data_IF_276089179979
#
_entry.id   IF_276089179979
#
_cell.length_a   1.000
_cell.length_b   1.000
_cell.length_c   1.000
_cell.angle_alpha   90.00
_cell.angle_beta   90.00
_cell.angle_gamma   90.00
#
_symmetry.space_group_name_H-M   'P 1'
#
loop_
_entity.id
_entity.type
_entity.pdbx_description
1 polymer ?
#
# COMPACT_ATOMS: atom_id res chain seq x y z
N UNK A 1 13.96 14.69 -17.44
CA UNK A 1 13.88 15.85 -17.15
C UNK A 1 13.26 16.92 -17.47
N UNK A 2 12.20 17.84 -16.67
CA UNK A 2 10.97 18.62 -17.13
C UNK A 2 11.47 19.44 -17.72
N UNK A 3 10.99 19.80 -18.65
CA UNK A 3 11.22 20.98 -19.18
C UNK A 3 10.28 22.37 -19.36
N UNK A 4 10.90 23.34 -18.66
CA UNK A 4 9.32 24.34 -18.05
C UNK A 4 9.16 25.09 -19.46
N UNK A 5 8.04 25.03 -19.00
CA UNK A 5 6.87 25.57 -19.40
C UNK A 5 6.56 27.22 -20.16
N UNK A 6 7.61 28.04 -19.37
CA UNK A 6 8.33 29.44 -19.20
C UNK A 6 8.81 30.02 -20.34
N UNK A 7 9.73 28.97 -20.62
CA UNK A 7 10.51 28.80 -22.00
C UNK A 7 9.90 28.84 -23.24
N UNK A 8 10.67 29.84 -24.14
CA UNK A 8 10.55 29.79 -25.36
C UNK A 8 10.72 28.63 -26.61
N UNK A 9 11.56 27.66 -25.78
CA UNK A 9 11.84 25.99 -26.32
C UNK A 9 10.22 25.55 -25.98
N UNK A 10 9.70 25.70 -24.75
CA UNK A 10 8.34 24.69 -24.89
C UNK A 10 7.07 25.27 -25.02
N UNK A 11 7.15 26.86 -25.36
CA UNK A 11 6.38 27.05 -26.49
C UNK A 11 5.98 26.97 -28.28
N UNK A 12 7.45 26.85 -28.35
CA UNK A 12 7.28 26.65 -29.93
C UNK A 12 6.95 25.38 -29.80
N UNK A 13 7.49 24.00 -29.08
CA UNK A 13 7.40 23.11 -29.34
C UNK A 13 5.78 22.42 -29.28
N UNK A 14 5.11 23.19 -28.28
CA UNK A 14 3.52 22.95 -28.03
C UNK A 14 2.65 23.28 -29.59
N UNK A 15 3.55 24.35 -30.44
CA UNK A 15 2.55 24.65 -31.32
C UNK A 15 3.02 24.04 -32.76
N UNK A 16 4.37 23.69 -32.47
CA UNK A 16 4.85 22.70 -33.60
C UNK A 16 4.38 20.76 -33.73
N UNK A 17 4.72 20.45 -32.37
CA UNK A 17 4.17 19.37 -32.31
C UNK A 17 3.49 18.64 -30.64
N UNK A 18 3.27 17.62 -30.64
CA UNK A 18 2.61 17.23 -29.15
C UNK A 18 3.19 17.08 -28.07
N UNK A 19 3.59 17.70 -27.21
CA UNK A 19 4.33 17.45 -25.97
C UNK A 19 3.14 16.66 -24.83
N UNK A 20 4.15 15.31 -24.75
CA UNK A 20 3.57 14.70 -23.55
C UNK A 20 4.29 14.73 -22.41
N UNK A 21 3.68 15.10 -21.61
CA UNK A 21 4.72 14.72 -20.24
C UNK A 21 4.40 13.44 -19.13
N UNK A 22 5.13 12.33 -19.18
CA UNK A 22 4.93 11.49 -18.13
C UNK A 22 5.44 11.19 -16.52
N UNK A 23 4.39 12.45 -16.12
CA UNK A 23 4.42 12.05 -14.57
C UNK A 23 4.84 10.50 -14.05
N UNK A 24 5.44 10.57 -13.03
CA UNK A 24 5.34 9.44 -12.17
C UNK A 24 4.15 9.70 -11.52
N UNK A 25 3.33 8.59 -11.43
CA UNK A 25 2.08 8.65 -10.43
C UNK A 25 2.37 8.10 -9.23
N UNK A 26 1.72 9.12 -8.26
CA UNK A 26 1.88 8.55 -6.71
C UNK A 26 1.28 7.44 -6.55
N UNK A 27 1.39 6.66 -5.51
CA UNK A 27 1.00 5.19 -5.16
C UNK A 27 -0.50 5.29 -4.92
N UNK A 28 -1.47 6.54 -4.09
CA UNK A 28 -2.51 6.56 -4.44
C UNK A 28 -2.91 6.56 -6.07
N UNK A 29 -2.30 6.65 -6.82
CA UNK A 29 -3.25 6.78 -8.51
C UNK A 29 -3.31 5.25 -9.10
N UNK A 30 -2.55 4.36 -8.65
CA UNK A 30 -1.81 3.23 -9.22
C UNK A 30 -2.90 2.22 -9.24
N UNK A 31 -3.44 1.75 -8.22
CA UNK A 31 -4.55 1.09 -8.33
C UNK A 31 -5.12 1.32 -9.46
N UNK A 32 -5.90 2.70 -9.66
CA UNK A 32 -6.55 3.38 -10.07
C UNK A 32 -6.36 3.26 -11.87
N UNK A 33 -4.65 3.16 -12.08
CA UNK A 33 -3.74 2.91 -12.95
C UNK A 33 -4.15 1.63 -13.61
N UNK A 34 -3.88 0.70 -13.07
CA UNK A 34 -4.21 -0.97 -12.76
C UNK A 34 -5.32 -1.36 -13.68
N UNK A 35 -6.34 -0.50 -12.71
CA UNK A 35 -7.94 -0.80 -13.30
C UNK A 35 -8.11 -0.40 -14.54
N UNK A 36 -7.85 1.18 -15.18
CA UNK A 36 -8.01 1.32 -16.33
C UNK A 36 -6.84 0.95 -17.64
N UNK A 37 -5.87 0.26 -16.97
CA UNK A 37 -5.28 -0.63 -18.46
C UNK A 37 -5.60 -1.52 -18.49
N UNK A 38 -6.32 -2.89 -17.38
CA UNK A 38 -7.15 -4.01 -17.65
C UNK A 38 -8.36 -3.67 -18.28
N UNK A 39 -9.20 -2.03 -18.13
CA UNK A 39 -10.33 -2.39 -19.08
C UNK A 39 -10.36 -2.08 -20.54
N UNK A 40 -8.88 -1.17 -20.52
CA UNK A 40 -8.56 -1.25 -22.17
C UNK A 40 -8.19 -2.54 -22.82
N UNK A 41 -8.36 -3.74 -22.23
CA UNK A 41 -7.67 -4.76 -22.48
C UNK A 41 -9.29 -6.03 -21.87
N UNK A 42 -9.90 -5.38 -21.99
CA UNK A 42 -11.15 -6.50 -21.99
C UNK A 42 -10.98 -7.19 -20.57
N UNK A 43 -10.47 -6.89 -19.49
CA UNK A 43 -10.31 -7.47 -18.18
C UNK A 43 -10.73 -6.22 -17.01
N UNK A 44 -11.30 -6.73 -16.03
CA UNK A 44 -11.37 -5.64 -14.53
C UNK A 44 -10.66 -6.51 -13.01
N UNK A 45 -10.89 -6.04 -12.85
CA UNK A 45 -9.59 -6.16 -11.41
C UNK A 45 -10.33 -5.71 -9.85
N UNK A 46 -10.48 -6.93 -8.73
CA UNK A 46 -11.23 -6.54 -8.05
C UNK A 46 -10.46 -5.59 -7.16
N UNK A 47 -11.07 -4.60 -6.21
CA UNK A 47 -10.04 -3.56 -5.50
C UNK A 47 -9.13 -3.90 -4.43
N UNK A 48 -9.10 -4.95 -3.68
CA UNK A 48 -8.45 -5.97 -3.07
C UNK A 48 -7.09 -6.71 -4.00
N UNK A 49 -7.70 -7.23 -5.05
CA UNK A 49 -6.11 -7.38 -5.97
C UNK A 49 -5.21 -6.24 -6.62
N UNK A 50 -6.08 -5.36 -6.93
CA UNK A 50 -5.07 -4.12 -7.08
C UNK A 50 -4.54 -3.58 -6.59
N UNK A 51 -5.15 -3.73 -5.19
CA UNK A 51 -4.30 -2.91 -4.07
C UNK A 51 -3.06 -3.97 -3.34
N UNK A 52 -2.96 -5.26 -3.52
CA UNK A 52 -2.55 -5.97 -3.20
C UNK A 52 -0.86 -6.11 -4.35
N UNK A 53 -1.53 -5.70 -5.35
CA UNK A 53 -0.24 -5.30 -6.46
C UNK A 53 0.42 -3.87 -6.09
N UNK A 54 -0.39 -3.32 -5.50
CA UNK A 54 0.43 -1.88 -5.50
C UNK A 54 1.44 -1.83 -4.09
N UNK A 55 1.16 -2.78 -2.99
CA UNK A 55 1.91 -3.28 -1.84
C UNK A 55 3.26 -3.60 -2.04
N UNK A 56 2.66 -4.64 -3.29
CA UNK A 56 4.03 -5.23 -3.45
C UNK A 56 4.56 -5.00 -4.02
N UNK A 57 4.47 -4.09 -5.38
CA UNK A 57 5.64 -3.66 -6.69
C UNK A 57 5.58 -2.15 -6.49
N UNK A 58 4.96 -1.96 -5.66
CA UNK A 58 4.84 -0.22 -5.72
C UNK A 58 4.20 0.44 -6.48
N UNK A 59 5.36 1.81 -6.83
CA UNK A 59 4.83 2.19 -7.94
C UNK A 59 5.73 2.41 -9.25
N UNK A 60 5.90 1.12 -9.51
CA UNK A 60 7.26 0.81 -10.47
C UNK A 60 5.85 0.22 -11.36
N UNK A 61 5.63 0.97 -12.54
CA UNK A 61 4.37 0.63 -13.74
C UNK A 61 4.54 -0.08 -14.62
N UNK A 62 5.90 -0.26 -15.07
CA UNK A 62 7.02 -1.79 -15.47
C UNK A 62 6.75 -2.84 -14.89
N UNK A 63 7.12 -2.58 -13.89
CA UNK A 63 6.83 -4.50 -12.95
C UNK A 63 5.30 -4.75 -13.11
N UNK A 64 4.62 -3.75 -12.78
CA UNK A 64 2.82 -4.21 -12.28
C UNK A 64 2.78 -4.90 -13.95
N UNK A 65 3.17 -4.02 -15.28
CA UNK A 65 2.54 -3.92 -16.37
C UNK A 65 2.83 -5.42 -16.68
N UNK A 66 4.22 -5.91 -16.42
CA UNK A 66 4.46 -7.48 -16.67
C UNK A 66 4.20 -8.75 -15.96
N UNK A 67 3.42 -8.39 -14.64
CA UNK A 67 2.53 -9.33 -13.79
C UNK A 67 1.32 -9.22 -14.50
N UNK A 68 0.49 -7.93 -14.97
CA UNK A 68 -0.54 -7.73 -16.03
C UNK A 68 -0.40 -8.78 -17.22
N UNK A 69 0.36 -8.82 -17.73
CA UNK A 69 0.32 -9.23 -19.03
C UNK A 69 0.93 -10.75 -18.50
N UNK A 70 0.94 -11.15 -17.80
CA UNK A 70 1.17 -13.04 -16.96
C UNK A 70 -0.19 -13.00 -17.14
N UNK A 71 -0.93 -12.63 -16.07
CA UNK A 71 -2.25 -13.04 -15.61
C UNK A 71 -3.36 -13.21 -17.11
N UNK A 72 -2.72 -11.94 -17.92
CA UNK A 72 -3.78 -12.22 -19.22
C UNK A 72 -3.60 -13.19 -20.01
N UNK A 73 -2.27 -13.78 -19.90
CA UNK A 73 -1.68 -14.90 -20.50
C UNK A 73 -2.62 -16.27 -20.28
N UNK A 74 -2.39 -16.27 -18.76
CA UNK A 74 -3.13 -16.77 -18.36
C UNK A 74 -4.50 -17.13 -17.80
N UNK A 75 -5.09 -16.34 -17.99
CA UNK A 75 -6.81 -15.94 -17.91
C UNK A 75 -7.59 -15.76 -19.13
N UNK A 76 -8.73 -16.73 -18.95
CA UNK A 76 -9.84 -15.94 -20.05
C UNK A 76 -9.81 -14.65 -20.21
N UNK A 77 -10.20 -14.44 -21.20
CA UNK A 77 -10.26 -12.72 -21.90
C UNK A 77 -11.82 -12.31 -21.12
N UNK A 78 -12.16 -11.09 -20.46
CA UNK A 78 -13.22 -10.63 -20.02
C UNK A 78 -13.60 -11.07 -18.68
N UNK A 79 -11.88 -11.32 -17.71
CA UNK A 79 -12.41 -12.22 -16.57
C UNK A 79 -11.80 -11.04 -15.54
N UNK A 80 -12.55 -11.00 -14.20
CA UNK A 80 -12.65 -10.09 -13.50
C UNK A 80 -11.00 -11.13 -12.06
N UNK A 81 -9.94 -10.36 -12.52
CA UNK A 81 -9.06 -10.63 -11.31
C UNK A 81 -9.12 -10.73 -10.19
N UNK A 82 -8.66 -11.55 -9.27
CA UNK A 82 -9.09 -11.79 -8.10
C UNK A 82 -8.24 -11.41 -6.81
N UNK A 83 -8.34 -11.61 -5.88
CA UNK A 83 -6.99 -12.44 -4.78
C UNK A 83 -6.64 -13.40 -4.91
N UNK A 84 -7.55 -14.99 -5.64
CA UNK A 84 -6.66 -15.92 -5.29
C UNK A 84 -5.97 -15.67 -7.32
N UNK A 85 -6.61 -15.17 -8.03
CA UNK A 85 -5.78 -15.35 -9.33
C UNK A 85 -4.12 -14.56 -8.98
N UNK A 86 -4.17 -13.60 -8.04
CA UNK A 86 -2.55 -12.62 -7.35
C UNK A 86 -1.94 -14.15 -6.64
N UNK A 87 -2.60 -14.43 -5.59
CA UNK A 87 -1.84 -16.04 -5.41
C UNK A 87 -1.34 -16.68 -6.17
N UNK A 88 -2.36 -17.34 -7.15
CA UNK A 88 -1.57 -18.11 -7.75
C UNK A 88 -0.20 -17.97 -8.54
N UNK A 89 -0.52 -17.18 -8.76
CA UNK A 89 0.73 -16.30 -10.59
C UNK A 89 1.48 -15.72 -10.13
N UNK A 90 1.46 -14.74 -8.74
CA UNK A 90 2.68 -13.86 -8.59
C UNK A 90 3.50 -14.36 -7.00
N UNK A 91 2.36 -14.74 -6.56
CA UNK A 91 2.82 -15.43 -5.15
C UNK A 91 2.69 -15.06 -4.04
N UNK A 92 1.91 -13.57 -4.03
CA UNK A 92 1.69 -12.70 -2.86
C UNK A 92 0.27 -14.08 -2.45
N UNK A 93 0.61 -13.83 -1.03
CA UNK A 93 -0.07 -14.32 -0.71
C UNK A 93 -1.60 -13.48 0.11
N UNK A 94 -2.76 -14.48 -0.48
CA UNK A 94 -3.97 -13.53 -0.29
C UNK A 94 -4.43 -13.28 1.31
N UNK A 95 -3.79 -14.03 1.91
CA UNK A 95 -4.40 -13.91 3.67
C UNK A 95 -3.07 -13.44 4.39
N UNK A 96 -1.90 -13.12 3.77
CA UNK A 96 -0.78 -13.06 4.62
C UNK A 96 -0.02 -12.10 3.80
N UNK A 97 -0.03 -11.29 3.86
CA UNK A 97 0.49 -9.77 2.96
C UNK A 97 0.36 -8.42 4.17
N UNK A 98 0.68 -7.40 3.78
CA UNK A 98 0.98 -6.07 4.27
C UNK A 98 -0.59 -5.58 4.70
N UNK A 99 -1.68 -5.94 3.21
CA UNK A 99 -3.00 -5.48 3.70
C UNK A 99 -3.61 -5.99 4.62
N UNK A 100 -3.94 -7.47 4.50
CA UNK A 100 -4.46 -8.01 5.57
C UNK A 100 -3.62 -7.98 6.94
N UNK A 101 -2.40 -7.29 7.16
CA UNK A 101 -1.64 -7.26 8.50
C UNK A 101 -2.08 -5.80 9.00
N UNK A 102 -2.11 -4.75 8.00
CA UNK A 102 -2.95 -3.12 8.38
C UNK A 102 -4.47 -3.68 9.09
N UNK A 103 -5.28 -4.47 8.02
CA UNK A 103 -6.28 -4.60 8.34
C UNK A 103 -6.92 -5.25 9.85
N UNK A 104 -5.78 -6.55 9.99
CA UNK A 104 -6.08 -7.39 11.74
C UNK A 104 -5.49 -5.97 12.58
N UNK A 105 -4.58 -5.45 12.42
CA UNK A 105 -3.96 -4.27 13.33
C UNK A 105 -5.49 -3.29 13.44
N UNK A 106 -5.90 -2.63 12.12
CA UNK A 106 -7.27 -1.50 12.34
C UNK A 106 -7.92 -2.41 12.98
N UNK A 107 -8.33 -3.36 12.70
CA UNK A 107 -9.57 -4.34 13.08
C UNK A 107 -9.83 -4.91 14.97
N UNK A 108 -8.22 -4.59 15.88
CA UNK A 108 -7.45 -5.12 16.81
C UNK A 108 -7.85 -6.96 16.80
N UNK A 109 -7.80 -6.94 15.48
CA UNK A 109 -7.60 -8.95 15.46
C UNK A 109 -5.97 -9.00 15.60
N UNK A 110 -6.29 -9.34 17.47
CA UNK A 110 -4.49 -9.72 17.50
C UNK A 110 -4.49 -11.54 17.06
N UNK A 111 -5.10 -12.55 17.07
CA UNK A 111 -4.65 -13.16 16.46
C UNK A 111 -4.06 -13.33 15.21
N UNK A 112 -4.91 -12.63 14.43
CA UNK A 112 -4.90 -12.74 13.09
C UNK A 112 -3.55 -11.93 12.74
N UNK A 113 -3.22 -10.97 13.24
CA UNK A 113 -1.85 -9.99 13.17
C UNK A 113 -0.95 -10.83 13.36
N UNK A 114 -0.81 -11.77 14.99
CA UNK A 114 -0.01 -12.34 15.09
C UNK A 114 0.52 -13.93 14.18
N UNK A 115 -0.31 -14.04 13.40
CA UNK A 115 -0.68 -14.95 11.96
C UNK A 115 0.10 -14.72 11.03
N UNK A 116 0.07 -13.79 10.44
CA UNK A 116 0.52 -13.11 9.12
C UNK A 116 2.28 -12.56 9.91
N UNK A 117 2.70 -12.24 10.86
CA UNK A 117 4.06 -11.71 11.53
C UNK A 117 4.83 -13.03 11.98
N UNK A 118 4.04 -14.25 12.11
CA UNK A 118 4.67 -15.60 12.09
C UNK A 118 4.66 -15.41 11.03
N UNK A 119 4.28 -15.74 9.83
CA UNK A 119 4.70 -15.76 8.32
C UNK A 119 5.49 -14.97 7.97
N UNK A 120 5.87 -13.51 8.20
CA UNK A 120 6.68 -12.71 7.46
C UNK A 120 7.89 -13.28 8.06
N UNK A 121 8.20 -13.60 9.35
CA UNK A 121 9.25 -13.26 10.17
C UNK A 121 9.78 -14.98 9.48
N UNK A 122 8.95 -16.21 8.86
CA UNK A 122 9.77 -17.24 8.17
C UNK A 122 9.64 -16.88 6.79
N UNK A 123 9.66 -16.00 6.64
CA UNK A 123 9.31 -15.96 5.13
C UNK A 123 10.35 -14.25 4.94
N UNK A 124 11.24 -13.98 5.41
CA UNK A 124 12.08 -12.75 5.32
C UNK A 124 12.07 -11.94 3.64
N UNK A 125 12.69 -12.80 2.71
CA UNK A 125 13.32 -12.17 1.54
C UNK A 125 11.85 -11.67 0.80
N UNK A 126 10.28 -12.36 1.29
CA UNK A 126 9.59 -11.89 0.42
C UNK A 126 8.91 -10.49 1.52
N UNK A 127 9.02 -10.72 2.38
CA UNK A 127 8.32 -10.04 3.64
C UNK A 127 9.27 -8.55 4.40
N UNK A 128 10.04 -8.06 3.67
CA UNK A 128 11.34 -7.24 4.15
C UNK A 128 10.56 -6.23 5.41
N UNK A 129 11.18 -6.21 6.36
CA UNK A 129 11.08 -5.91 7.24
C UNK A 129 10.50 -4.07 7.42
N UNK A 130 11.60 -3.93 6.66
CA UNK A 130 11.59 -1.98 6.04
C UNK A 130 10.41 -1.89 5.70
N UNK A 131 10.22 -2.52 4.29
CA UNK A 131 8.51 -2.44 3.59
C UNK A 131 7.12 -2.00 4.47
N UNK A 132 7.13 -3.54 5.64
CA UNK A 132 6.42 -3.44 6.98
C UNK A 132 6.17 -1.99 7.45
N UNK A 133 6.91 -1.71 8.31
CA UNK A 133 7.06 -0.60 8.97
C UNK A 133 6.76 0.47 8.16
N UNK A 134 7.33 0.55 6.71
CA UNK A 134 6.64 2.11 6.30
C UNK A 134 5.44 2.09 5.70
N UNK A 135 4.93 0.70 5.28
CA UNK A 135 3.13 0.92 5.11
C UNK A 135 2.72 1.09 6.51
N UNK A 136 2.72 0.06 7.84
CA UNK A 136 2.54 0.51 8.97
C UNK A 136 2.35 2.04 9.32
N UNK A 137 3.88 2.55 9.31
CA UNK A 137 3.68 4.14 9.17
C UNK A 137 2.80 4.82 8.03
N UNK A 138 2.67 4.44 7.03
CA UNK A 138 1.73 5.32 6.24
C UNK A 138 0.34 5.12 6.92
N UNK A 139 -0.09 4.00 7.11
CA UNK A 139 -1.31 3.66 7.65
C UNK A 139 -1.59 4.68 9.03
N UNK A 140 -1.00 4.54 10.02
CA UNK A 140 -1.08 4.98 11.00
C UNK A 140 -1.16 7.06 10.80
N UNK A 141 -0.22 7.04 10.10
CA UNK A 141 -0.50 8.55 9.33
C UNK A 141 -1.50 8.96 8.93
N UNK A 142 -2.30 8.13 7.99
CA UNK A 142 -3.30 8.52 7.76
C UNK A 142 -4.59 8.67 8.53
N UNK A 143 -4.15 7.87 9.60
CA UNK A 143 -5.28 7.31 10.78
C UNK A 143 -5.01 9.06 11.70
N UNK A 144 -3.73 9.40 12.31
CA UNK A 144 -3.38 10.51 12.67
C UNK A 144 -4.39 11.95 11.91
N UNK A 145 -4.18 11.91 10.44
CA UNK A 145 -4.61 12.68 9.75
C UNK A 145 -6.39 12.58 9.94
N UNK A 146 -7.14 11.34 9.86
CA UNK A 146 -8.23 11.58 10.27
C UNK A 146 -8.90 11.82 11.32
N UNK A 147 -8.03 11.32 12.56
CA UNK A 147 -8.49 12.35 13.76
C UNK A 147 -8.55 13.72 13.50
N UNK A 148 -7.75 14.43 12.84
CA UNK A 148 -7.46 15.64 12.30
C UNK A 148 -9.20 16.41 11.11
N UNK A 149 -10.04 15.38 10.91
CA UNK A 149 -10.77 15.90 10.14
C UNK A 149 -12.06 16.30 10.62
N UNK A 150 -12.22 17.79 10.36
CA UNK A 150 -13.79 18.15 10.28
C UNK A 150 -15.43 17.21 10.39
N UNK A 151 -14.96 17.08 8.34
CA UNK A 151 -16.49 16.61 7.73
C UNK A 151 -15.47 15.03 7.36
N UNK A 152 -15.90 13.91 8.30
CA UNK A 152 -16.08 12.55 8.62
C UNK A 152 -16.43 11.51 7.15
N UNK A 153 -17.38 12.16 6.25
CA UNK A 153 -17.96 11.37 5.43
C UNK A 153 -17.36 10.59 4.29
N UNK A 154 -17.65 9.81 3.75
CA UNK A 154 -16.69 8.74 3.09
C UNK A 154 -15.92 9.50 1.96
N UNK A 155 -16.34 10.45 1.34
CA UNK A 155 -15.97 11.10 0.50
C UNK A 155 -15.12 12.18 0.57
N UNK A 156 -14.58 12.85 1.78
CA UNK A 156 -14.15 13.85 2.47
C UNK A 156 -12.74 13.17 2.62
N UNK A 157 -13.07 11.68 3.63
CA UNK A 157 -12.37 10.78 3.82
C UNK A 157 -11.25 10.78 3.33
N UNK A 158 -11.92 9.87 1.82
CA UNK A 158 -11.02 9.27 0.44
C UNK A 158 -10.50 10.28 0.34
N UNK A 159 -11.18 11.59 0.11
CA UNK A 159 -9.73 12.59 -0.41
C UNK A 159 -8.41 12.48 0.40
N UNK A 160 -9.48 13.24 1.31
CA UNK A 160 -8.11 13.70 2.37
C UNK A 160 -6.97 12.83 3.12
N UNK A 161 -7.27 11.30 3.24
CA UNK A 161 -6.50 10.50 3.22
C UNK A 161 -5.88 9.71 2.13
N UNK A 162 -6.11 10.56 0.84
CA UNK A 162 -5.79 9.85 -0.16
C UNK A 162 -5.88 8.46 -0.90
N UNK A 163 -6.74 7.35 -0.19
CA UNK A 163 -7.26 5.93 -0.64
C UNK A 163 -8.76 6.17 -1.17
N UNK A 164 -8.04 4.77 -1.80
CA UNK A 164 -9.71 4.38 -2.14
C UNK A 164 -11.06 3.71 -1.63
N UNK A 165 -11.92 4.91 -2.33
CA UNK A 165 -13.10 4.93 -0.92
C UNK A 165 -13.68 3.66 -0.63
N UNK A 166 -13.31 2.39 -1.30
CA UNK A 166 -13.59 1.19 -0.43
C UNK A 166 -13.21 0.41 0.78
N UNK A 167 -11.92 1.38 0.94
CA UNK A 167 -11.60 1.25 2.09
C UNK A 167 -11.47 1.88 3.25
N UNK A 168 -12.68 2.91 3.31
CA UNK A 168 -12.78 4.31 3.72
C UNK A 168 -13.48 3.85 5.30
N UNK A 169 -14.60 2.94 5.15
CA UNK A 169 -14.79 1.52 6.80
C UNK A 169 -13.61 1.34 7.30
N UNK A 170 -12.67 0.85 7.06
CA UNK A 170 -11.64 0.12 7.33
C UNK A 170 -10.64 1.40 8.08
N UNK A 171 -10.79 2.33 7.52
CA UNK A 171 -9.93 3.53 8.79
C UNK A 171 -10.89 3.97 9.23
N UNK A 172 -11.84 4.20 9.29
CA UNK A 172 -13.55 4.86 10.38
C UNK A 172 -13.28 3.68 11.52
N UNK A 173 -13.30 2.27 11.18
CA UNK A 173 -13.11 0.98 12.24
C UNK A 173 -11.65 1.23 13.50
N UNK A 174 -10.66 1.42 11.93
CA UNK A 174 -9.50 1.04 12.62
C UNK A 174 -9.20 2.81 14.18
N UNK A 175 -9.67 4.00 13.21
CA UNK A 175 -9.84 4.89 14.54
C UNK A 175 -10.55 5.04 15.56
N UNK A 176 -11.40 4.42 15.48
CA UNK A 176 -12.43 3.63 16.94
C UNK A 176 -11.83 2.73 17.47
N UNK A 177 -10.68 2.21 17.10
CA UNK A 177 -9.89 0.99 18.18
C UNK A 177 -8.66 1.92 18.45
N UNK A 178 -8.19 2.60 17.58
CA UNK A 178 -6.80 3.50 17.99
C UNK A 178 -7.42 4.94 18.32
N UNK A 179 -7.42 5.68 19.30
CA UNK A 179 -7.44 7.22 19.55
C UNK A 179 -6.83 7.67 19.33
N UNK A 180 -6.39 9.23 18.81
CA UNK A 180 -5.46 9.84 18.64
C UNK A 180 -4.19 9.49 19.34
N UNK A 181 -4.07 9.93 21.26
CA UNK A 181 -3.41 9.69 21.95
C UNK A 181 -2.06 8.33 21.36
N UNK A 182 -3.32 6.64 21.05
CA UNK A 182 -2.81 5.97 20.91
C UNK A 182 -2.36 5.77 19.63
N UNK A 183 -2.47 6.67 18.27
CA UNK A 183 -1.94 6.57 16.90
C UNK A 183 -0.66 7.18 17.30
N UNK A 184 -0.74 7.92 17.87
CA UNK A 184 1.16 9.00 17.94
C UNK A 184 1.91 8.01 19.01
N UNK A 185 1.37 7.54 20.18
CA UNK A 185 2.47 6.57 20.32
C UNK A 185 2.82 5.44 19.33
N UNK A 186 1.94 5.00 18.63
CA UNK A 186 2.27 4.12 17.78
C UNK A 186 3.20 4.43 16.22
N UNK A 187 2.73 5.93 16.10
CA UNK A 187 3.87 6.88 15.37
C UNK A 187 5.05 6.47 16.15
N UNK A 188 5.83 6.81 17.50
CA UNK A 188 6.72 7.37 17.63
C UNK A 188 7.35 5.52 17.86
N UNK A 189 6.30 4.46 18.41
CA UNK A 189 7.78 3.44 18.36
C UNK A 189 7.55 3.02 16.86
N UNK A 190 6.96 2.92 15.54
CA UNK A 190 7.30 2.89 13.94
C UNK A 190 8.39 3.63 13.91
N UNK A 191 9.05 4.78 14.33
CA UNK A 191 10.06 5.67 14.06
C UNK A 191 11.24 4.49 14.46
N UNK A 192 11.17 4.22 15.86
CA UNK A 192 11.78 3.62 16.75
C UNK A 192 12.48 2.01 16.22
N UNK A 193 11.48 1.58 15.42
CA UNK A 193 11.27 -0.17 14.67
C UNK A 193 11.71 0.81 13.51
N UNK A 194 11.61 2.07 12.75
CA UNK A 194 12.58 2.19 11.17
C UNK A 194 13.69 2.01 11.60
N UNK A 195 14.16 2.78 12.22
CA UNK A 195 16.01 2.66 12.59
C UNK A 195 16.07 1.12 12.83
N UNK A 196 15.61 0.47 14.00
CA UNK A 196 16.45 -0.53 13.70
C UNK A 196 16.30 -1.62 12.74
N UNK A 197 15.57 -1.66 11.65
CA UNK A 197 14.84 -2.21 10.42
C UNK A 197 16.11 -1.96 9.47
N UNK A 198 16.90 -0.54 9.83
CA UNK A 198 17.85 -0.39 9.10
C UNK A 198 18.98 -0.73 9.41
N UNK A 199 19.22 -1.16 10.62
CA UNK A 199 20.78 -2.76 11.35
C UNK A 199 21.10 -1.14 12.66
N UNK A 200 20.35 0.01 12.63
CA UNK A 200 20.82 0.76 13.87
C UNK A 200 20.26 0.62 14.97
N UNK A 201 21.07 0.41 16.06
CA UNK A 201 20.34 -0.38 17.47
C UNK A 201 19.85 -1.01 17.53
N UNK A 202 19.46 -2.28 16.52
CA UNK A 202 19.11 -3.14 16.75
C UNK A 202 19.81 -4.57 17.25
N UNK A 203 20.96 -4.95 17.65
CA UNK A 203 21.51 -5.41 18.81
C UNK A 203 21.76 -6.77 17.92
N UNK A 204 21.71 -7.20 16.68
CA UNK A 204 21.67 -8.10 15.81
C UNK A 204 20.84 -9.30 16.28
N UNK A 205 19.50 -8.35 16.80
CA UNK A 205 17.96 -9.05 17.16
C UNK A 205 17.54 -9.51 15.52
N UNK A 206 17.07 -10.55 15.11
CA UNK A 206 16.89 -11.14 13.94
C UNK A 206 15.46 -10.10 13.86
N UNK A 207 15.26 -9.70 12.52
CA UNK A 207 13.81 -8.97 11.75
C UNK A 207 13.15 -9.46 12.20
N UNK A 208 12.67 -10.87 11.82
CA UNK A 208 11.15 -11.32 12.35
C UNK A 208 10.99 -11.12 13.44
N UNK A 209 11.88 -11.03 14.75
CA UNK A 209 11.41 -10.68 16.20
C UNK A 209 11.63 -9.50 16.46
N UNK A 210 11.59 -8.73 15.76
CA UNK A 210 11.67 -7.42 15.37
C UNK A 210 10.53 -7.04 15.51
N UNK A 211 9.84 -7.81 14.51
CA UNK A 211 8.40 -7.79 13.90
C UNK A 211 7.62 -7.92 14.83
N UNK A 212 7.89 -9.34 15.79
CA UNK A 212 6.78 -9.63 16.58
C UNK A 212 7.33 -8.75 17.60
N UNK A 213 8.25 -8.01 18.35
CA UNK A 213 8.26 -6.78 19.51
C UNK A 213 7.25 -6.04 18.92
N UNK A 214 7.44 -5.76 17.79
CA UNK A 214 6.64 -4.30 17.24
C UNK A 214 5.10 -4.31 17.34
N UNK A 215 4.45 -5.72 16.86
CA UNK A 215 3.49 -5.89 16.85
C UNK A 215 2.75 -6.30 18.23
N UNK A 216 3.42 -6.65 19.20
CA UNK A 216 3.31 -6.82 20.70
C UNK A 216 2.80 -5.19 20.81
N UNK A 217 4.07 -4.19 20.57
CA UNK A 217 3.84 -3.16 20.91
C UNK A 217 2.91 -1.82 20.55
N UNK A 218 2.46 -2.34 19.60
CA UNK A 218 0.89 -1.72 18.77
C UNK A 218 -0.21 -2.11 19.44
N UNK A 219 -0.32 -3.56 19.59
CA UNK A 219 -1.52 -4.03 19.98
C UNK A 219 -1.84 -3.89 21.56
N UNK A 220 -0.94 -3.65 22.37
CA UNK A 220 -1.06 -3.15 23.60
C UNK A 220 -0.81 -1.68 23.71
#
# INVERSE_FOLDING_TARGET
KTIDKRKSLYKELKKTGVVYESKKLYENQVADWIRRVLSGQEYTIAPKAAQMLVEFLGTDLSKINNELEKLQIILPKGTQINPQHIEDNIGISKDYNNFELRKAIGERNVLKAHQIINYFADNPKDNPMVVTVSLLFNFFSQLLHFHGLHDKSPRSVASALKINPYFVNEYVEAARNFPMKKVSSVVATLRDFDVKSKGVGANAVPQGDLLKELIVKIMN
#
